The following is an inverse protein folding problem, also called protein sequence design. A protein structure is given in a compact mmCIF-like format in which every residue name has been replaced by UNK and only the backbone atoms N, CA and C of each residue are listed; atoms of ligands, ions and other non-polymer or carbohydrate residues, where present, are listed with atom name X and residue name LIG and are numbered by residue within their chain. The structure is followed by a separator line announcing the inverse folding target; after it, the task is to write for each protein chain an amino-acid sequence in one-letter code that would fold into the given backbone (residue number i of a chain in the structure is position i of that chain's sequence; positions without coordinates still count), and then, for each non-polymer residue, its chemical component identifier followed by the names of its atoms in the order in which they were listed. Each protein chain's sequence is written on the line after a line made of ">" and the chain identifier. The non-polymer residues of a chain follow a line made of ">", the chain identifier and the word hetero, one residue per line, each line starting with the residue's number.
data_IF_298701011714
#
_entry.id   IF_298701011714
#
_cell.length_a   1.000
_cell.length_b   1.000
_cell.length_c   1.000
_cell.angle_alpha   90.00
_cell.angle_beta   90.00
_cell.angle_gamma   90.00
#
_symmetry.space_group_name_H-M   'P 1'
#
loop_
_entity.id
_entity.type
_entity.pdbx_description
1 polymer ?
#
# COMPACT_ATOMS: atom_id res chain seq x y z
N UNK A 1 -6.76 10.60 18.51
CA UNK A 1 -5.21 10.85 18.32
C UNK A 1 -5.96 10.62 16.58
N UNK A 2 -4.83 11.30 16.15
CA UNK A 2 -4.94 10.90 14.10
C UNK A 2 -4.81 9.85 13.74
N UNK A 3 -5.50 9.02 12.91
CA UNK A 3 -4.86 7.66 12.24
C UNK A 3 -3.84 8.05 11.52
N UNK A 4 -3.33 6.76 11.23
CA UNK A 4 -2.34 6.88 10.46
C UNK A 4 -3.09 7.38 8.96
N UNK A 5 -2.60 8.21 8.24
CA UNK A 5 -2.54 8.16 6.56
C UNK A 5 -1.20 8.29 5.53
N UNK A 6 -1.66 7.68 4.26
CA UNK A 6 -0.66 7.61 3.62
C UNK A 6 0.12 9.19 2.89
N UNK A 7 1.59 9.09 3.11
CA UNK A 7 2.70 10.13 3.05
C UNK A 7 2.33 9.59 0.91
N UNK A 8 2.64 11.40 0.34
CA UNK A 8 2.72 11.54 -0.85
C UNK A 8 4.10 11.07 -1.26
N UNK A 9 4.02 10.79 -2.25
CA UNK A 9 4.86 10.50 -3.39
C UNK A 9 5.96 9.40 -3.00
N UNK A 10 4.80 8.53 -2.56
CA UNK A 10 5.99 6.71 -1.77
C UNK A 10 4.97 5.90 -2.87
N UNK A 11 3.93 5.56 -3.16
CA UNK A 11 3.34 4.42 -4.40
C UNK A 11 4.09 3.08 -3.85
N UNK A 12 4.21 2.99 -2.86
CA UNK A 12 4.92 1.35 -2.66
C UNK A 12 3.98 0.69 -2.63
N UNK A 13 2.65 0.88 -2.00
CA UNK A 13 1.73 -0.08 -2.07
C UNK A 13 1.15 -0.30 -3.55
N UNK A 14 1.73 0.44 -4.61
CA UNK A 14 0.87 0.48 -6.29
C UNK A 14 1.66 -0.84 -6.95
N UNK A 15 2.82 -1.18 -5.88
CA UNK A 15 3.69 -2.77 -6.34
C UNK A 15 2.48 -3.80 -5.77
N UNK A 16 1.61 -4.14 -6.44
CA UNK A 16 0.60 -5.65 -5.92
C UNK A 16 1.21 -6.52 -6.73
N UNK A 17 2.24 -7.53 -6.79
CA UNK A 17 2.59 -8.41 -6.79
C UNK A 17 1.43 -9.64 -6.13
N UNK A 18 0.82 -10.41 -6.08
CA UNK A 18 -0.46 -11.10 -5.68
C UNK A 18 0.63 -12.68 -5.41
N UNK A 19 1.46 -12.77 -6.36
CA UNK A 19 2.47 -13.85 -6.06
C UNK A 19 3.68 -13.91 -4.87
N UNK A 20 3.89 -12.75 -5.00
CA UNK A 20 5.31 -12.61 -3.88
C UNK A 20 4.26 -12.33 -2.70
N UNK A 21 2.91 -12.37 -2.29
CA UNK A 21 2.13 -12.58 -0.93
C UNK A 21 1.13 -13.36 -0.80
N UNK A 22 1.29 -14.16 -0.76
CA UNK A 22 0.74 -15.47 0.28
C UNK A 22 0.35 -14.88 0.94
N UNK A 23 -1.29 -14.55 1.29
CA UNK A 23 -2.05 -14.09 2.61
C UNK A 23 -2.59 -12.40 1.95
N UNK A 24 -3.03 -11.98 0.98
CA UNK A 24 -3.05 -10.98 0.68
C UNK A 24 -4.65 -11.57 0.01
N UNK A 25 -3.90 -12.70 -1.09
CA UNK A 25 -5.06 -13.29 -1.80
C UNK A 25 -6.48 -13.96 -0.73
N UNK A 26 -6.42 -14.59 0.16
CA UNK A 26 -7.28 -14.74 1.21
C UNK A 26 -8.09 -13.59 1.74
N UNK A 27 -7.80 -12.22 1.41
CA UNK A 27 -8.43 -11.08 2.08
C UNK A 27 -8.88 -10.59 0.46
N UNK A 28 -9.32 -10.88 -0.14
CA UNK A 28 -9.43 -10.31 -1.77
C UNK A 28 -10.76 -11.50 -2.22
N UNK A 29 -12.04 -10.63 -2.60
CA UNK A 29 -12.27 -11.17 -3.58
C UNK A 29 -12.01 -12.00 -5.09
N UNK A 30 -12.75 -12.93 -5.92
CA UNK A 30 -12.77 -12.99 -6.98
C UNK A 30 -12.63 -11.69 -8.13
N UNK A 31 -13.20 -10.64 -7.64
CA UNK A 31 -13.81 -9.62 -8.85
C UNK A 31 -12.67 -8.61 -8.12
N UNK A 32 -11.97 -8.62 -7.26
CA UNK A 32 -11.17 -7.64 -6.44
C UNK A 32 -9.53 -8.38 -7.31
N UNK A 33 -9.32 -9.65 -7.57
CA UNK A 33 -8.34 -10.17 -7.84
C UNK A 33 -8.23 -9.76 -9.51
N UNK A 34 -9.28 -9.98 -9.97
CA UNK A 34 -9.40 -9.81 -11.64
C UNK A 34 -9.39 -8.22 -11.23
N UNK A 35 -9.57 -7.54 -10.66
CA UNK A 35 -9.72 -5.95 -11.11
C UNK A 35 -7.65 -5.84 -11.05
N UNK A 36 -7.61 -5.98 -9.71
CA UNK A 36 -5.87 -5.75 -9.41
C UNK A 36 -5.13 -6.60 -10.54
N UNK A 37 -5.35 -7.86 -11.48
CA UNK A 37 -4.50 -7.93 -12.03
C UNK A 37 -5.20 -7.26 -13.88
N UNK A 38 -5.88 -6.53 -13.67
CA UNK A 38 -6.15 -5.89 -14.99
C UNK A 38 -5.54 -4.27 -14.99
N UNK A 39 -5.09 -3.94 -13.62
CA UNK A 39 -4.41 -3.10 -13.06
C UNK A 39 -3.15 -3.28 -12.85
N UNK A 40 -2.51 -4.12 -12.76
CA UNK A 40 -0.99 -4.82 -13.19
C UNK A 40 -0.45 -4.55 -14.10
N UNK A 41 0.73 -4.19 -14.34
CA UNK A 41 1.46 -4.44 -15.40
C UNK A 41 2.87 -5.89 -14.91
N UNK A 42 3.13 -6.35 -16.68
CA UNK A 42 4.33 -7.50 -15.99
C UNK A 42 5.28 -7.35 -15.10
N UNK A 43 5.53 -6.89 -15.02
CA UNK A 43 6.63 -5.96 -13.55
C UNK A 43 6.40 -5.46 -12.26
N UNK A 44 5.06 -6.41 -12.33
CA UNK A 44 3.84 -6.04 -10.87
C UNK A 44 4.02 -4.77 -10.40
N UNK A 45 3.74 -3.29 -10.98
CA UNK A 45 3.27 -2.28 -10.94
C UNK A 45 2.14 -2.11 -11.54
N UNK A 46 1.17 -1.46 -10.48
CA UNK A 46 -0.03 -0.67 -11.12
C UNK A 46 0.19 0.14 -12.33
N UNK A 47 -0.88 -0.11 -13.53
CA UNK A 47 -0.30 0.68 -14.46
C UNK A 47 -1.10 2.32 -14.29
N UNK A 48 -1.41 2.45 -13.09
CA UNK A 48 -2.17 3.68 -12.97
C UNK A 48 -1.58 4.43 -11.95
N UNK A 49 0.19 4.19 -12.14
CA UNK A 49 0.80 4.63 -10.91
C UNK A 49 2.12 5.59 -11.55
N UNK A 50 2.04 7.05 -12.00
CA UNK A 50 2.95 7.93 -12.04
C UNK A 50 4.22 7.70 -11.54
N UNK A 51 5.07 6.88 -12.08
CA UNK A 51 6.35 6.20 -11.64
C UNK A 51 7.18 7.55 -11.08
N UNK A 52 7.61 8.61 -11.99
CA UNK A 52 8.28 9.96 -11.99
C UNK A 52 8.06 10.55 -10.34
N UNK A 53 6.33 10.91 -10.50
CA UNK A 53 6.03 11.40 -9.25
C UNK A 53 6.03 10.41 -8.50
N UNK A 54 5.40 9.18 -8.27
CA UNK A 54 4.95 8.90 -7.35
C UNK A 54 3.83 8.75 -6.65
N UNK A 55 2.85 8.94 -7.99
CA UNK A 55 1.32 9.61 -7.99
C UNK A 55 0.57 8.53 -8.23
N UNK A 56 -0.94 8.16 -7.53
CA UNK A 56 -2.04 7.65 -8.39
C UNK A 56 -2.53 8.32 -9.46
N UNK A 57 -3.00 8.02 -10.63
CA UNK A 57 -3.29 8.85 -11.67
C UNK A 57 -5.29 8.97 -11.44
N UNK A 58 -5.70 7.60 -11.05
CA UNK A 58 -6.84 7.88 -10.43
C UNK A 58 -7.37 7.90 -8.98
N UNK A 59 -6.69 8.62 -8.09
CA UNK A 59 -6.80 9.06 -6.49
C UNK A 59 -7.72 8.65 -5.65
N UNK A 60 -8.80 9.70 -7.01
CA UNK A 60 -10.32 9.73 -6.15
C UNK A 60 -11.01 8.80 -6.18
N UNK A 61 -10.79 8.03 -7.46
CA UNK A 61 -11.90 6.82 -8.49
C UNK A 61 -10.81 5.42 -7.54
N UNK A 62 -9.84 5.54 -6.74
CA UNK A 62 -8.62 4.30 -5.96
C UNK A 62 -10.42 3.46 -6.03
N UNK A 63 -10.03 1.61 -6.23
CA UNK A 63 -10.74 0.65 -5.12
C UNK A 63 -10.48 0.22 -3.99
N UNK A 64 -11.47 0.04 -3.36
CA UNK A 64 -11.19 -0.18 -1.68
C UNK A 64 -9.77 -0.92 -1.69
N UNK A 65 -8.93 -2.07 -2.14
CA UNK A 65 -8.54 -2.91 -1.72
C UNK A 65 -7.00 -1.35 -1.70
N UNK A 66 -6.95 -0.21 -2.59
CA UNK A 66 -6.02 0.57 -3.16
C UNK A 66 -6.02 1.37 -1.80
N UNK A 67 -7.44 1.88 -0.62
CA UNK A 67 -7.69 2.58 0.32
C UNK A 67 -6.91 2.19 1.92
N UNK A 68 -5.92 2.43 2.10
CA UNK A 68 -5.41 1.83 3.88
C UNK A 68 -6.83 1.48 4.89
N UNK A 69 -7.60 2.65 4.91
CA UNK A 69 -8.46 2.87 5.66
C UNK A 69 -9.73 1.50 5.45
N UNK A 70 -10.12 1.12 3.97
CA UNK A 70 -11.40 0.48 3.86
C UNK A 70 -10.86 -0.91 3.92
N UNK A 71 -9.22 -1.37 3.09
CA UNK A 71 -8.22 -2.42 2.90
C UNK A 71 -8.27 -3.62 4.87
N UNK A 72 -7.42 -2.28 5.32
CA UNK A 72 -7.51 -2.62 6.67
C UNK A 72 -7.97 -3.52 8.26
N UNK A 73 -9.18 -3.13 7.32
CA UNK A 73 -10.68 -4.09 8.67
C UNK A 73 -10.84 -5.05 7.87
N UNK A 74 -10.13 -5.91 7.00
CA UNK A 74 -10.03 -7.60 6.60
C UNK A 74 -8.81 -8.08 6.70
N UNK A 75 -8.12 -7.04 7.97
CA UNK A 75 -7.18 -7.98 8.84
C UNK A 75 -7.33 -7.94 10.66
N UNK A 76 -7.06 -8.85 11.06
CA UNK A 76 -7.57 -9.19 11.93
C UNK A 76 -6.80 -7.98 13.26
N UNK A 77 -4.88 -7.83 12.60
CA UNK A 77 -4.17 -7.37 13.40
C UNK A 77 -4.58 -6.45 13.28
N UNK A 78 -5.28 -5.79 12.18
CA UNK A 78 -5.32 -4.61 12.23
C UNK A 78 -7.01 -4.05 13.33
N UNK A 79 -7.54 -5.19 13.79
CA UNK A 79 -8.71 -4.43 15.08
C UNK A 79 -7.69 -5.11 16.14
N UNK A 80 -6.78 -5.79 16.30
CA UNK A 80 -5.63 -5.44 17.51
C UNK A 80 -4.75 -4.31 17.64
N UNK A 81 -4.76 -4.13 16.96
CA UNK A 81 -3.21 -3.37 16.39
C UNK A 81 -3.34 -1.75 15.84
N UNK A 82 -4.36 -1.54 15.35
CA UNK A 82 -4.82 -0.30 14.80
C UNK A 82 -3.94 0.03 14.22
N UNK A 83 -3.49 1.38 14.07
CA UNK A 83 -2.55 1.67 13.10
C UNK A 83 -0.66 1.46 13.38
N UNK A 84 -0.85 0.91 14.45
CA UNK A 84 0.77 0.49 14.11
C UNK A 84 1.02 -1.27 13.26
N UNK A 85 -0.08 -1.88 12.84
CA UNK A 85 -0.01 -2.45 11.85
C UNK A 85 0.00 -2.04 10.82
N UNK A 86 -0.68 -1.09 10.69
CA UNK A 86 -0.76 -0.15 9.08
C UNK A 86 0.75 0.53 8.49
N UNK A 87 1.72 1.20 10.03
CA UNK A 87 3.12 1.35 10.04
C UNK A 87 3.69 0.49 9.87
N UNK A 88 3.38 -0.70 10.27
CA UNK A 88 4.45 -2.15 10.12
C UNK A 88 4.44 -2.79 8.65
N UNK A 89 3.08 -2.28 8.14
CA UNK A 89 2.95 -2.84 6.73
C UNK A 89 3.57 -1.71 5.80
N UNK A 90 3.31 -0.57 5.77
CA UNK A 90 4.24 0.71 5.19
C UNK A 90 5.56 0.31 4.88
N UNK A 91 6.25 0.52 6.17
CA UNK A 91 7.52 -0.14 6.34
C UNK A 91 8.07 -0.75 5.88
N UNK A 92 7.54 -2.42 6.14
CA UNK A 92 7.84 -3.77 5.54
C UNK A 92 8.17 -3.29 3.52
N UNK A 93 6.56 -2.84 3.28
CA UNK A 93 6.81 -2.48 1.66
C UNK A 93 7.85 -1.29 1.03
N UNK A 94 7.43 -0.37 1.93
CA UNK A 94 8.69 0.77 1.26
C UNK A 94 10.17 0.11 1.06
N UNK A 95 10.44 -0.52 2.51
CA UNK A 95 11.97 -1.09 2.29
C UNK A 95 11.99 -2.10 1.30
N UNK A 96 10.76 -3.70 1.04
CA UNK A 96 11.02 -4.78 0.16
C UNK A 96 11.36 -3.42 -1.65
N UNK A 97 10.41 -2.54 -1.57
CA UNK A 97 10.66 -1.89 -2.69
C UNK A 97 11.29 -0.50 -3.18
N UNK A 98 11.93 -0.22 -2.15
CA UNK A 98 12.85 1.12 -2.73
C UNK A 98 13.76 1.50 -1.45
N UNK A 99 14.38 0.12 -0.70
CA UNK A 99 15.17 -0.27 0.13
C UNK A 99 14.69 1.04 1.39
N UNK A 100 15.68 0.33 2.52
CA UNK A 100 15.19 1.08 4.06
C UNK A 100 15.79 2.60 4.02
N UNK A 101 17.22 2.23 3.45
CA UNK A 101 17.61 3.91 2.82
C UNK A 101 17.37 4.94 1.89
N UNK A 102 16.13 4.75 1.33
CA UNK A 102 15.55 5.50 0.51
C UNK A 102 14.65 7.00 1.25
N UNK A 103 14.57 7.56 0.11
CA UNK A 103 13.69 8.77 0.39
C UNK A 103 12.59 9.16 0.89
N UNK A 104 12.04 7.56 0.14
CA UNK A 104 10.50 7.40 0.83
C UNK A 104 10.43 7.11 2.24
N UNK A 105 11.33 5.94 2.92
CA UNK A 105 11.59 5.45 3.67
C UNK A 105 11.79 6.10 4.90
N UNK A 106 13.04 7.54 4.56
CA UNK A 106 13.20 9.15 5.48
C UNK A 106 11.33 9.87 5.59
N UNK A 107 11.00 9.70 4.41
CA UNK A 107 9.80 10.80 4.84
C UNK A 107 8.69 10.16 5.35
N UNK A 108 8.42 8.60 5.32
CA UNK A 108 7.62 8.30 6.01
C UNK A 108 8.43 7.78 7.63
N UNK A 109 9.43 7.79 7.66
CA UNK A 109 9.68 7.58 9.43
C UNK A 109 9.42 9.34 9.81
N UNK A 110 9.70 10.18 9.07
CA UNK A 110 9.29 11.40 9.87
C UNK A 110 8.11 11.69 9.82
N UNK A 111 7.05 11.57 8.91
CA UNK A 111 5.51 11.02 9.03
C UNK A 111 5.21 10.58 10.36
N UNK A 112 5.45 9.58 10.69
CA UNK A 112 5.48 8.38 11.87
C UNK A 112 6.06 9.30 13.11
N UNK A 113 7.16 9.31 13.14
CA UNK A 113 8.08 9.87 14.36
C UNK A 113 7.39 11.58 14.82
N UNK A 114 6.48 11.97 13.88
CA UNK A 114 5.77 13.44 14.45
C UNK A 114 4.77 13.40 15.08
N UNK A 115 4.76 12.27 15.24
CA UNK A 115 2.74 12.02 15.86
C UNK A 115 3.24 11.41 17.44
#
# INVERSE_FOLDING_TARGET
>A
MKSWTCIENCGACCKFNLEERSGLKEKLNHEDIALINSMTAKDGWCKNLDRENKKCLIYDSRPHFCRVNEFSTRFKEYLKSGDKFLIDCCEQHISSNYGYRSKEMKSFKTAVSKK
#
